data_IF_572706692627
#
_entry.id   IF_572706692627
#
_cell.length_a   1.000
_cell.length_b   1.000
_cell.length_c   1.000
_cell.angle_alpha   90.00
_cell.angle_beta   90.00
_cell.angle_gamma   90.00
#
_symmetry.space_group_name_H-M   'P 1'
#
loop_
_entity.id
_entity.type
_entity.pdbx_description
1 polymer ?
#
# COMPACT_ATOMS: atom_id res chain seq x y z
N UNK A 1 -2.22 2.52 8.55
CA UNK A 1 -1.89 1.41 7.99
C UNK A 1 -2.60 1.33 6.57
N UNK A 2 -1.84 1.34 5.38
CA UNK A 2 -3.22 1.28 4.08
C UNK A 2 -3.72 0.40 4.08
N UNK A 3 -4.42 -0.19 2.86
CA UNK A 3 -5.12 -1.03 2.48
C UNK A 3 -4.47 -2.84 2.60
N UNK A 4 -3.05 -2.43 2.67
CA UNK A 4 -2.57 -3.67 2.57
C UNK A 4 -2.32 -4.48 1.59
N UNK A 5 -3.31 -4.13 0.48
CA UNK A 5 -2.94 -4.70 -0.82
C UNK A 5 -1.49 -4.47 -1.58
N UNK A 6 -1.00 -3.67 -1.83
CA UNK A 6 0.31 -3.65 -2.19
C UNK A 6 1.07 -4.18 -1.21
N UNK A 7 1.59 -4.57 -0.27
CA UNK A 7 1.87 -5.76 0.32
C UNK A 7 2.16 -6.93 0.01
N UNK A 8 1.16 -7.43 -0.54
CA UNK A 8 0.90 -8.91 -1.17
C UNK A 8 1.48 -9.56 -2.39
N UNK A 9 1.19 -7.85 -3.56
CA UNK A 9 1.88 -8.45 -4.33
C UNK A 9 1.44 -7.34 -5.48
N UNK A 10 0.41 -6.74 -5.40
CA UNK A 10 -0.49 -6.14 -6.62
C UNK A 10 -0.70 -4.35 -6.15
N UNK A 11 -0.72 -3.33 -6.97
CA UNK A 11 -0.85 -2.31 -6.76
C UNK A 11 -2.31 -1.73 -6.70
N UNK A 12 -3.02 -1.31 -5.47
CA UNK A 12 -4.12 -0.85 -5.48
C UNK A 12 -4.57 -0.02 -6.58
N UNK A 13 -6.15 0.51 -6.47
CA UNK A 13 -6.76 0.67 -8.11
C UNK A 13 -6.30 2.67 -7.39
N UNK A 14 -6.33 3.53 -6.35
CA UNK A 14 -5.56 4.72 -6.24
C UNK A 14 -3.79 4.64 -6.91
N UNK A 15 -3.31 3.51 -6.38
CA UNK A 15 -1.67 3.63 -6.81
C UNK A 15 -2.10 3.71 -8.59
N UNK A 16 -3.04 2.83 -9.21
CA UNK A 16 -3.32 2.73 -10.56
C UNK A 16 -3.23 4.03 -11.37
N UNK A 17 -4.72 4.70 -10.59
CA UNK A 17 -5.03 6.49 -10.58
C UNK A 17 -4.00 7.05 -10.93
N UNK A 18 -2.97 6.86 -9.93
CA UNK A 18 -1.96 8.27 -9.67
C UNK A 18 -0.55 7.52 -10.69
N UNK A 19 -0.13 6.25 -10.74
CA UNK A 19 1.30 6.15 -11.20
C UNK A 19 0.70 5.44 -12.61
N UNK A 20 -0.38 4.73 -12.83
CA UNK A 20 -0.63 3.94 -13.95
C UNK A 20 -0.22 2.50 -13.81
N UNK A 21 -0.25 1.60 -14.74
CA UNK A 21 -0.11 0.26 -14.45
C UNK A 21 1.75 -0.47 -13.93
N UNK A 22 1.83 -0.80 -12.70
CA UNK A 22 3.23 -0.75 -12.18
C UNK A 22 3.29 -2.42 -12.02
N UNK A 23 4.45 -3.56 -12.20
CA UNK A 23 4.44 -4.31 -11.13
C UNK A 23 4.27 -4.45 -9.90
N UNK A 24 4.40 -3.79 -9.23
CA UNK A 24 4.54 -3.60 -7.48
C UNK A 24 4.26 -1.98 -7.63
N UNK A 25 3.55 -1.41 -6.24
CA UNK A 25 2.64 -0.14 -6.35
C UNK A 25 4.20 1.13 -5.85
N UNK A 26 4.36 1.86 -6.68
CA UNK A 26 5.31 2.83 -6.70
C UNK A 26 5.25 3.52 -5.26
N UNK A 27 3.86 3.65 -4.52
CA UNK A 27 3.84 4.24 -3.11
C UNK A 27 4.79 3.34 -2.13
N UNK A 28 4.77 2.09 -2.80
CA UNK A 28 5.29 0.71 -1.46
C UNK A 28 6.49 0.90 -0.64
N UNK A 29 6.98 1.73 0.46
CA UNK A 29 8.09 2.08 0.98
C UNK A 29 8.44 1.02 1.73
N UNK A 30 9.80 0.83 2.16
CA UNK A 30 10.33 -0.09 3.18
C UNK A 30 10.89 0.95 4.37
N UNK A 31 10.39 0.70 5.70
CA UNK A 31 11.02 1.80 6.62
C UNK A 31 12.01 1.07 7.60
N UNK A 32 12.40 0.05 6.82
CA UNK A 32 13.48 -0.56 7.75
C UNK A 32 12.92 -2.21 9.03
N UNK A 33 11.63 -1.87 9.08
CA UNK A 33 10.73 -2.76 9.73
C UNK A 33 9.64 -2.95 9.42
N UNK A 34 8.77 -2.22 8.30
CA UNK A 34 7.15 -2.55 7.70
C UNK A 34 7.57 -1.90 6.24
N UNK A 35 6.34 -2.62 5.28
CA UNK A 35 5.65 -1.66 4.49
C UNK A 35 4.85 0.06 4.95
N UNK A 36 5.52 0.62 4.10
CA UNK A 36 4.36 2.21 4.38
C UNK A 36 3.72 2.33 2.87
N UNK A 37 2.68 2.94 2.96
CA UNK A 37 2.02 4.05 1.56
C UNK A 37 2.52 5.23 1.68
N UNK A 38 3.03 5.57 0.48
CA UNK A 38 3.70 7.35 0.41
C UNK A 38 2.79 8.02 0.06
N UNK A 39 1.45 7.46 -0.61
CA UNK A 39 0.11 8.20 -0.80
C UNK A 39 -0.91 8.37 0.58
N UNK A 40 -0.11 7.68 1.75
CA UNK A 40 -1.09 8.32 2.82
C UNK A 40 -0.21 9.06 3.78
N UNK A 41 1.05 8.35 3.70
CA UNK A 41 2.08 9.66 4.25
C UNK A 41 2.68 10.50 3.97
N UNK A 42 2.34 11.09 2.82
CA UNK A 42 2.19 12.09 1.60
C UNK A 42 1.48 12.71 0.95
N UNK A 43 0.20 12.63 1.48
CA UNK A 43 -0.91 12.77 0.22
C UNK A 43 -0.54 13.82 -0.95
N UNK A 44 -1.35 13.40 -1.90
CA UNK A 44 -1.32 14.65 -3.17
C UNK A 44 -2.14 15.34 -3.32
N UNK A 45 -2.55 16.36 -3.60
CA UNK A 45 -3.57 17.41 -3.80
C UNK A 45 -4.39 16.44 -4.86
N UNK A 46 -5.95 16.20 -4.65
CA UNK A 46 -6.68 16.06 -5.97
C UNK A 46 -6.66 14.49 -6.25
N UNK A 47 -6.09 13.61 -5.05
CA UNK A 47 -6.19 12.05 -5.26
C UNK A 47 -6.93 11.26 -3.94
N UNK A 48 -8.08 10.80 -4.26
CA UNK A 48 -9.42 10.69 -3.06
C UNK A 48 -8.44 9.17 -3.00
N UNK A 49 -8.31 9.66 -1.19
CA UNK A 49 -7.38 8.68 -0.57
C UNK A 49 -8.70 7.19 0.25
N UNK A 50 -9.98 7.93 0.07
CA UNK A 50 -10.70 6.92 0.77
C UNK A 50 -10.98 5.16 0.27
N UNK A 51 -10.83 5.18 -0.58
CA UNK A 51 -10.87 3.59 -1.29
C UNK A 51 -9.08 2.68 -0.51
N UNK A 52 -8.56 3.51 0.34
CA UNK A 52 -7.20 3.19 0.77
C UNK A 52 -7.93 2.57 2.22
N UNK A 53 -8.83 2.87 3.14
CA UNK A 53 -9.68 2.10 3.89
C UNK A 53 -8.36 2.16 5.03
N UNK A 54 -8.06 3.89 5.38
CA UNK A 54 -6.74 3.59 6.34
C UNK A 54 -6.90 3.83 7.41
N UNK A 55 -6.62 3.03 8.43
CA UNK A 55 -7.06 2.85 10.06
C UNK A 55 -8.28 1.78 10.29
N UNK A 56 -8.81 1.04 8.90
CA UNK A 56 -9.92 0.02 9.21
C UNK A 56 -9.07 -1.29 9.29
N UNK A 57 -7.64 -1.19 9.42
CA UNK A 57 -6.75 -2.40 9.17
C UNK A 57 -6.74 -2.78 7.88
N UNK A 58 -5.78 -4.04 7.28
CA UNK A 58 -5.48 -4.18 6.35
C UNK A 58 -7.18 -5.39 5.63
N UNK A 59 -7.63 -4.59 4.80
CA UNK A 59 -8.45 -5.72 3.96
C UNK A 59 -8.41 -6.67 3.87
N UNK A 60 -7.28 -7.08 3.41
CA UNK A 60 -6.73 -8.73 3.28
C UNK A 60 -6.72 -9.37 4.95
N UNK A 61 -8.05 -9.55 5.57
CA UNK A 61 -7.86 -10.44 6.74
C UNK A 61 -7.30 -11.33 6.86
N UNK A 62 -6.85 -12.27 5.93
CA UNK A 62 -6.05 -13.29 5.65
C UNK A 62 -4.32 -13.28 4.98
N UNK A 63 -4.14 -12.23 4.98
CA UNK A 63 -2.75 -11.78 4.35
C UNK A 63 -1.77 -12.39 6.06
N UNK A 64 -1.62 -13.68 4.87
CA UNK A 64 -0.16 -14.85 5.69
C UNK A 64 0.97 -13.77 5.89
N UNK A 65 1.54 -13.15 5.10
CA UNK A 65 2.92 -11.83 5.39
C UNK A 65 2.72 -11.21 6.19
N UNK A 66 1.73 -10.78 7.04
CA UNK A 66 1.84 -9.93 8.46
C UNK A 66 2.80 -10.71 9.39
N UNK A 67 3.06 -11.90 9.10
CA UNK A 67 3.52 -12.89 9.99
C UNK A 67 5.67 -13.07 9.73
N UNK A 68 5.43 -12.37 8.32
CA UNK A 68 6.76 -12.50 7.08
C UNK A 68 7.21 -11.42 6.49
N UNK A 69 7.19 -10.71 7.46
CA UNK A 69 7.44 -8.94 7.28
C UNK A 69 8.87 -8.59 6.75
N UNK A 70 9.27 -8.45 5.60
CA UNK A 70 10.55 -8.35 5.49
C UNK A 70 10.77 -7.33 4.16
N UNK A 71 12.04 -6.94 3.78
CA UNK A 71 12.29 -6.06 2.68
C UNK A 71 12.88 -7.53 1.20
N UNK A 72 11.82 -6.81 0.38
CA UNK A 72 11.32 -7.63 -0.84
C UNK A 72 11.66 -6.53 -2.56
N UNK A 73 12.62 -5.52 -2.06
CA UNK A 73 12.85 -5.06 -3.59
C UNK A 73 11.21 -3.82 -4.09
#
# INVERSE_FOLDING_TARGET
MGCGWCCLDNPCEVSHAVYGYAPRCPALEWTGARYVCALVLRPRAGVDLTPLFVGQGCCARHNAWRQAVRERG
#
